data_IF_677785111063
#
_entry.id   IF_677785111063
#
_cell.length_a   1.000
_cell.length_b   1.000
_cell.length_c   1.000
_cell.angle_alpha   90.00
_cell.angle_beta   90.00
_cell.angle_gamma   90.00
#
_symmetry.space_group_name_H-M   'P 1'
#
loop_
_entity.id
_entity.type
_entity.pdbx_description
1 polymer ?
#
# COMPACT_ATOMS: atom_id res chain seq x y z
N UNK A 1 16.06 9.06 -31.13
CA UNK A 1 15.45 8.18 -29.86
C UNK A 1 15.13 8.76 -28.76
N UNK A 2 14.51 9.14 -28.20
CA UNK A 2 13.99 10.13 -27.19
C UNK A 2 14.10 8.77 -26.08
N UNK A 3 14.65 8.88 -25.20
CA UNK A 3 14.49 7.67 -23.39
C UNK A 3 13.36 7.86 -23.41
N UNK A 4 13.05 6.45 -23.48
CA UNK A 4 11.27 6.37 -22.83
C UNK A 4 11.55 6.43 -21.51
N UNK A 5 11.02 7.62 -20.52
CA UNK A 5 10.80 7.60 -19.46
C UNK A 5 10.03 6.20 -18.73
N UNK A 6 10.88 5.57 -18.13
CA UNK A 6 10.16 4.82 -17.09
C UNK A 6 9.15 5.80 -16.33
N UNK A 7 7.60 5.68 -16.18
CA UNK A 7 7.08 6.02 -15.16
C UNK A 7 7.16 5.43 -14.38
N UNK A 8 7.45 6.76 -12.87
CA UNK A 8 8.16 5.83 -11.76
C UNK A 8 6.64 5.71 -10.50
N UNK A 9 6.89 4.42 -10.66
CA UNK A 9 5.83 3.87 -9.63
C UNK A 9 5.64 4.87 -8.12
N UNK A 10 4.14 5.41 -7.88
CA UNK A 10 4.11 6.02 -6.78
C UNK A 10 4.23 5.10 -5.79
N UNK A 11 5.52 4.97 -4.81
CA UNK A 11 5.25 3.90 -3.60
C UNK A 11 4.38 4.71 -2.57
N UNK A 12 3.71 3.81 -1.70
CA UNK A 12 2.83 3.66 -0.55
C UNK A 12 2.73 2.59 0.04
N UNK A 13 2.77 3.14 1.37
CA UNK A 13 2.95 2.07 2.75
C UNK A 13 1.63 1.80 3.27
N UNK A 14 1.22 1.21 2.94
CA UNK A 14 -0.36 1.56 3.72
C UNK A 14 -0.03 0.29 4.85
N UNK A 15 -0.53 0.86 6.48
CA UNK A 15 -0.66 0.47 7.23
C UNK A 15 -2.03 -0.06 8.12
N UNK A 16 -2.19 -1.19 8.10
CA UNK A 16 -3.51 -1.61 8.50
C UNK A 16 -3.18 -1.06 10.34
N UNK A 17 -5.06 -1.18 10.97
CA UNK A 17 -5.03 -0.43 12.26
C UNK A 17 -4.69 -2.25 13.47
N UNK A 18 -4.45 -2.77 13.04
CA UNK A 18 -4.38 -4.12 13.31
C UNK A 18 -3.94 -5.35 12.63
N UNK A 19 -4.03 -6.69 13.13
CA UNK A 19 -3.83 -7.36 12.30
C UNK A 19 -4.84 -7.90 10.93
N UNK A 20 -4.36 -8.54 10.28
CA UNK A 20 -5.20 -8.91 8.75
C UNK A 20 -6.63 -9.43 9.01
N UNK A 21 -7.59 -8.80 9.29
CA UNK A 21 -9.13 -9.24 8.92
C UNK A 21 -9.99 -8.95 8.28
N UNK A 22 -11.26 -9.53 8.00
CA UNK A 22 -12.02 -10.00 6.72
C UNK A 22 -11.99 -8.84 5.75
N UNK A 23 -12.04 -7.70 6.95
CA UNK A 23 -12.41 -6.20 6.48
C UNK A 23 -11.49 -5.20 5.59
N UNK A 24 -10.13 -5.94 6.09
CA UNK A 24 -8.88 -5.32 4.78
C UNK A 24 -9.05 -5.87 3.42
N UNK A 25 -9.78 -6.83 3.45
CA UNK A 25 -10.02 -7.68 2.16
C UNK A 25 -9.96 -6.76 0.81
N UNK A 26 -10.46 -5.22 0.98
CA UNK A 26 -10.93 -4.07 -0.04
C UNK A 26 -9.47 -3.58 -0.28
N UNK A 27 -8.37 -4.34 0.49
CA UNK A 27 -6.96 -3.38 -0.07
C UNK A 27 -6.35 -4.95 -0.61
N UNK A 28 -6.30 -5.85 -0.34
CA UNK A 28 -5.69 -6.63 -0.59
C UNK A 28 -5.96 -7.67 -2.46
N UNK A 29 -7.48 -7.45 -2.56
CA UNK A 29 -8.30 -7.85 -4.00
C UNK A 29 -7.63 -6.92 -4.92
N UNK A 30 -7.72 -5.31 -5.10
CA UNK A 30 -7.28 -4.66 -6.01
C UNK A 30 -5.81 -4.97 -5.62
N UNK A 31 -5.08 -5.37 -4.78
CA UNK A 31 -3.20 -5.38 -5.09
C UNK A 31 -2.81 -6.95 -5.88
N UNK A 32 -3.52 -8.11 -5.97
CA UNK A 32 -3.94 -9.26 -6.47
C UNK A 32 -4.45 -9.05 -7.88
N UNK A 33 -5.11 -8.37 -8.35
CA UNK A 33 -6.04 -7.79 -9.61
C UNK A 33 -4.71 -6.79 -10.40
N UNK A 34 -3.54 -6.35 -9.53
CA UNK A 34 -2.99 -5.37 -10.33
C UNK A 34 -3.89 -4.15 -10.33
N UNK A 35 -4.76 -3.65 -10.03
CA UNK A 35 -5.50 -2.41 -10.09
C UNK A 35 -4.20 -0.88 -9.14
N UNK A 36 -3.63 -1.59 -8.50
CA UNK A 36 -2.94 -0.20 -8.14
C UNK A 36 -1.70 0.22 -9.17
N UNK A 37 -0.94 -1.48 -9.44
CA UNK A 37 -0.22 -1.26 -10.65
C UNK A 37 -0.46 -1.14 -12.19
N UNK A 38 -1.80 -0.41 -12.29
CA UNK A 38 -2.74 -0.11 -13.60
C UNK A 38 -2.80 1.53 -13.27
N UNK A 39 -2.66 1.96 -11.89
CA UNK A 39 -2.92 3.06 -11.58
C UNK A 39 -1.57 3.48 -11.16
N UNK A 40 -0.58 2.71 -11.67
CA UNK A 40 1.30 3.51 -11.29
C UNK A 40 1.24 3.28 -9.95
N UNK A 41 0.40 2.95 -9.04
CA UNK A 41 1.04 2.78 -7.64
C UNK A 41 1.65 1.46 -7.40
N UNK A 42 2.43 1.64 -6.32
CA UNK A 42 3.23 0.45 -5.38
C UNK A 42 2.73 0.33 -4.22
N UNK A 43 1.33 -0.46 -4.16
CA UNK A 43 1.23 -0.24 -2.63
C UNK A 43 1.76 -1.67 -1.85
N UNK A 44 2.41 -1.29 -0.80
CA UNK A 44 2.89 -2.32 0.19
C UNK A 44 1.86 -2.17 1.63
N UNK A 45 1.20 -3.30 1.67
CA UNK A 45 0.23 -3.41 3.44
C UNK A 45 1.23 -4.07 4.49
N UNK A 46 1.11 -3.28 5.45
CA UNK A 46 1.73 -3.78 6.63
C UNK A 46 0.53 -4.33 7.79
N UNK A 47 0.69 -5.11 8.69
CA UNK A 47 -0.54 -5.36 9.80
C UNK A 47 0.67 -4.85 10.90
N UNK A 48 -0.78 -4.26 11.29
CA UNK A 48 0.24 -3.44 12.93
C UNK A 48 -0.29 -4.49 14.32
N UNK A 49 0.68 -4.68 14.85
CA UNK A 49 0.84 -5.47 16.31
C UNK A 49 -0.02 -4.84 17.09
N UNK A 50 -0.24 -3.53 16.99
CA UNK A 50 -1.46 -3.09 18.09
C UNK A 50 -2.00 -1.42 17.25
N UNK A 51 -2.95 -1.24 17.99
CA UNK A 51 -4.18 0.07 17.24
C UNK A 51 -3.09 1.74 17.13
N UNK A 52 -2.30 1.65 18.47
CA UNK A 52 -1.23 2.86 18.31
C UNK A 52 -0.50 3.11 17.12
N UNK A 53 0.22 1.32 16.62
CA UNK A 53 1.01 1.56 16.09
C UNK A 53 1.24 2.01 14.34
N UNK A 54 0.05 2.36 13.60
CA UNK A 54 -0.41 2.85 12.64
C UNK A 54 0.46 3.85 12.88
N UNK A 55 -0.82 4.56 13.61
CA UNK A 55 -0.70 5.74 13.90
C UNK A 55 0.94 6.89 14.17
N UNK A 56 1.96 5.54 14.76
CA UNK A 56 3.66 6.51 14.89
C UNK A 56 3.76 6.60 13.54
N UNK A 57 3.74 4.96 12.74
CA UNK A 57 4.14 4.74 11.39
C UNK A 57 3.62 6.17 10.21
N UNK A 58 2.29 6.59 10.36
CA UNK A 58 1.89 7.34 9.40
C UNK A 58 2.25 8.92 9.83
N UNK A 59 2.52 9.17 11.34
CA UNK A 59 2.92 10.60 11.76
C UNK A 59 4.15 10.71 11.42
N UNK A 60 5.14 9.28 11.47
CA UNK A 60 6.92 9.74 11.28
C UNK A 60 6.77 9.80 9.65
N UNK A 61 6.18 9.48 8.92
CA UNK A 61 6.57 9.25 7.18
C UNK A 61 7.56 8.24 6.68
#
# INVERSE_FOLDING_TARGET
>A
MAPWRASAQTAIKFSLDGRLEGLAATFFLPQDRGYFRAQELQVTVDEATSALEPITRVASG
#
